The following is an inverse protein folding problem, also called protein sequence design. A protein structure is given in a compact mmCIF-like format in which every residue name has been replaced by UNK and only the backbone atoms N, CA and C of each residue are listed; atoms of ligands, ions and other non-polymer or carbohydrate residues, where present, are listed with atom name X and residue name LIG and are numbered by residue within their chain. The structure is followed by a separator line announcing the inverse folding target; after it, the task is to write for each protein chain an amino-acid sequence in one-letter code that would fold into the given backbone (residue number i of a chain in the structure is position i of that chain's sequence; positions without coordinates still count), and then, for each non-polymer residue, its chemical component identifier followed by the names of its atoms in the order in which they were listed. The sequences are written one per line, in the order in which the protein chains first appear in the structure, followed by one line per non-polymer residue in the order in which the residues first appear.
data_IF_295748249256
#
_entry.id   IF_295748249256
#
_cell.length_a   1.000
_cell.length_b   1.000
_cell.length_c   1.000
_cell.angle_alpha   90.00
_cell.angle_beta   90.00
_cell.angle_gamma   90.00
#
_symmetry.space_group_name_H-M   'P 1'
#
loop_
_entity.id
_entity.type
_entity.pdbx_description
1 polymer ?
#
# COMPACT_ATOMS: atom_id res chain seq x y z
N UNK A 1 17.53 18.18 -32.48
CA UNK A 1 16.04 17.91 -32.69
C UNK A 1 15.61 16.75 -32.06
N UNK A 2 14.80 16.31 -31.48
CA UNK A 2 13.70 15.06 -30.90
C UNK A 2 13.62 14.59 -31.73
N UNK A 3 14.10 13.43 -32.12
CA UNK A 3 13.62 12.28 -33.20
C UNK A 3 12.05 11.52 -32.36
N UNK A 4 11.22 11.96 -32.39
CA UNK A 4 10.19 11.07 -31.74
C UNK A 4 9.49 9.73 -32.60
N UNK A 5 10.06 9.77 -34.08
CA UNK A 5 9.81 8.08 -34.53
C UNK A 5 10.71 7.23 -33.75
N UNK A 6 11.65 7.37 -34.05
CA UNK A 6 12.83 6.61 -33.53
C UNK A 6 12.53 6.79 -32.13
N UNK A 7 12.23 7.33 -30.66
CA UNK A 7 11.56 7.31 -29.59
C UNK A 7 10.60 6.03 -29.29
N UNK A 8 9.47 6.48 -30.26
CA UNK A 8 8.58 5.59 -30.02
C UNK A 8 8.57 3.84 -30.82
N UNK A 9 9.31 3.82 -31.28
CA UNK A 9 10.07 2.46 -32.18
C UNK A 9 11.31 2.22 -30.85
N UNK A 10 11.95 2.63 -30.06
CA UNK A 10 12.96 2.60 -29.34
C UNK A 10 12.11 1.82 -28.06
N UNK A 11 10.96 2.62 -27.82
CA UNK A 11 10.17 2.59 -26.14
C UNK A 11 9.54 1.14 -26.77
N UNK A 12 8.80 0.97 -28.15
CA UNK A 12 8.14 -0.12 -28.46
C UNK A 12 9.28 -1.46 -28.09
N UNK A 13 10.14 -1.35 -28.38
CA UNK A 13 10.92 -2.53 -28.51
C UNK A 13 11.13 -2.59 -27.13
N UNK A 14 11.55 -1.56 -25.77
CA UNK A 14 12.09 -1.85 -24.24
C UNK A 14 10.60 -2.51 -23.93
N UNK A 15 9.32 -1.96 -24.14
CA UNK A 15 8.06 -2.89 -23.84
C UNK A 15 8.51 -4.18 -24.25
N UNK A 16 7.96 -4.71 -25.61
CA UNK A 16 8.37 -6.12 -26.00
C UNK A 16 9.20 -7.13 -25.50
N UNK A 17 10.29 -5.90 -25.33
CA UNK A 17 11.68 -7.31 -24.48
C UNK A 17 10.88 -7.52 -23.04
N UNK A 18 10.22 -6.71 -22.32
CA UNK A 18 9.51 -6.75 -20.79
C UNK A 18 8.08 -7.43 -21.03
N UNK A 19 7.74 -8.13 -22.31
CA UNK A 19 6.21 -8.53 -22.49
C UNK A 19 5.51 -7.71 -21.60
N UNK A 20 5.04 -6.65 -22.13
CA UNK A 20 4.27 -5.54 -21.81
C UNK A 20 3.53 -4.57 -22.86
N UNK A 21 2.35 -4.84 -23.03
CA UNK A 21 1.86 -3.71 -23.68
C UNK A 21 0.77 -2.67 -22.89
N UNK A 22 1.57 -1.31 -23.32
CA UNK A 22 1.48 -0.53 -22.93
C UNK A 22 1.86 0.99 -24.40
N UNK A 23 0.63 1.58 -24.20
CA UNK A 23 0.63 2.53 -25.02
C UNK A 23 1.88 3.55 -25.14
N UNK A 24 2.59 3.54 -26.04
CA UNK A 24 4.13 4.87 -25.83
C UNK A 24 3.26 6.21 -26.14
N UNK A 25 2.30 6.48 -26.75
CA UNK A 25 1.86 7.70 -26.95
C UNK A 25 0.83 8.64 -25.60
N UNK A 26 0.67 7.26 -24.85
CA UNK A 26 -0.07 7.75 -23.75
C UNK A 26 0.81 8.98 -22.64
N UNK A 27 0.10 9.61 -21.78
CA UNK A 27 0.30 10.45 -20.82
C UNK A 27 0.76 9.87 -19.85
N UNK A 28 2.09 10.07 -18.85
CA UNK A 28 2.45 9.07 -17.73
C UNK A 28 1.34 9.52 -17.30
N UNK A 29 1.10 10.76 -16.57
CA UNK A 29 0.00 11.14 -15.57
C UNK A 29 -1.49 10.47 -15.82
N UNK A 30 -1.77 9.27 -17.13
CA UNK A 30 -2.71 8.63 -17.26
C UNK A 30 -3.01 7.60 -17.04
N UNK A 31 -1.59 6.95 -16.86
CA UNK A 31 -0.98 5.54 -16.63
C UNK A 31 -1.59 5.38 -14.99
N UNK A 32 -1.86 4.05 -14.81
CA UNK A 32 -1.92 3.53 -13.55
C UNK A 32 -0.52 3.37 -12.77
N UNK A 33 0.07 3.35 -11.65
CA UNK A 33 0.77 3.14 -10.57
C UNK A 33 2.04 2.32 -11.31
N UNK A 34 1.31 0.98 -11.54
CA UNK A 34 1.89 -0.29 -12.27
C UNK A 34 2.48 0.05 -13.15
N UNK A 35 1.47 0.84 -14.14
CA UNK A 35 2.23 1.13 -15.63
C UNK A 35 3.31 1.87 -15.30
N UNK A 36 3.01 3.06 -14.62
CA UNK A 36 4.11 4.12 -14.56
C UNK A 36 5.79 3.28 -14.11
N UNK A 37 5.55 2.60 -13.06
CA UNK A 37 6.60 1.68 -12.74
C UNK A 37 7.01 0.87 -13.85
N UNK A 38 6.48 0.06 -14.34
CA UNK A 38 6.66 -0.72 -15.80
C UNK A 38 7.72 0.37 -16.81
N UNK A 39 7.02 1.36 -16.97
CA UNK A 39 7.57 2.74 -18.23
C UNK A 39 8.83 3.07 -17.04
N UNK A 40 9.27 3.09 -16.35
CA UNK A 40 10.46 3.56 -15.68
C UNK A 40 11.31 1.90 -15.87
N UNK A 41 11.09 1.38 -15.70
CA UNK A 41 11.85 0.01 -15.75
C UNK A 41 12.18 0.18 -17.41
N UNK A 42 11.27 0.02 -18.25
CA UNK A 42 11.60 -0.11 -19.68
C UNK A 42 12.56 1.29 -20.11
N UNK A 43 12.44 2.45 -19.59
CA UNK A 43 13.70 3.28 -19.82
C UNK A 43 14.76 3.08 -19.26
N UNK A 44 14.69 2.84 -18.22
CA UNK A 44 16.07 2.11 -17.32
C UNK A 44 17.05 1.06 -17.87
N UNK A 45 16.14 0.11 -19.00
CA UNK A 45 16.93 -0.96 -19.84
C UNK A 45 17.34 0.11 -21.30
N UNK A 46 17.47 0.94 -21.38
CA UNK A 46 17.42 1.39 -22.89
C UNK A 46 19.10 1.99 -22.34
N UNK A 47 20.01 1.46 -23.75
CA UNK A 47 21.34 1.75 -23.74
C UNK A 47 22.16 0.27 -23.30
N UNK A 48 22.05 -0.97 -23.36
CA UNK A 48 22.59 -1.89 -23.07
C UNK A 48 22.63 -2.19 -21.42
N UNK A 49 21.86 -1.89 -21.10
CA UNK A 49 21.94 -2.11 -19.60
C UNK A 49 22.53 -3.78 -18.90
N UNK A 50 22.82 -3.62 -18.32
CA UNK A 50 23.74 -5.12 -17.56
C UNK A 50 22.93 -5.74 -16.55
N UNK A 51 22.85 -4.74 -15.50
CA UNK A 51 21.76 -4.81 -14.66
C UNK A 51 21.10 -3.60 -13.92
N UNK A 52 20.14 -3.97 -13.10
CA UNK A 52 18.84 -2.68 -12.70
C UNK A 52 18.49 -2.83 -11.27
N UNK A 53 18.69 -1.93 -11.15
CA UNK A 53 18.46 -1.70 -9.26
C UNK A 53 16.89 -1.13 -9.08
N UNK A 54 16.29 -1.81 -8.41
CA UNK A 54 14.62 -1.41 -8.11
C UNK A 54 14.80 -1.55 -6.36
N UNK A 55 14.24 -0.06 -5.84
CA UNK A 55 13.99 0.16 -4.77
C UNK A 55 12.63 0.42 -4.47
N UNK A 56 12.43 -0.24 -3.87
CA UNK A 56 11.03 -0.69 -2.94
C UNK A 56 10.06 -0.55 -3.97
N UNK A 57 10.01 -1.24 -5.04
CA UNK A 57 9.32 -1.17 -6.31
C UNK A 57 7.32 -1.68 -6.33
N UNK A 58 7.46 -2.11 -5.40
CA UNK A 58 5.93 -2.63 -4.81
C UNK A 58 5.15 -1.87 -4.01
N UNK A 59 5.77 -1.10 -3.64
CA UNK A 59 5.46 -0.38 -2.14
C UNK A 59 3.82 0.06 -2.28
N UNK A 60 3.31 1.01 -3.48
CA UNK A 60 2.04 1.74 -3.48
C UNK A 60 1.27 -0.13 -4.60
N UNK A 61 1.79 -0.91 -5.24
CA UNK A 61 1.05 -1.46 -6.10
C UNK A 61 0.15 -2.42 -5.81
N UNK A 62 -0.93 -2.86 -6.41
CA UNK A 62 -1.71 -3.99 -5.73
C UNK A 62 -1.27 -5.42 -5.69
N UNK A 63 -1.68 -6.19 -5.16
CA UNK A 63 -1.15 -7.88 -5.46
C UNK A 63 -0.99 -8.12 -6.29
N UNK A 64 -1.98 -7.91 -7.59
CA UNK A 64 -1.62 -8.59 -8.41
C UNK A 64 -0.57 -8.08 -9.44
N UNK A 65 -0.54 -6.62 -9.72
CA UNK A 65 0.67 -5.95 -10.71
C UNK A 65 2.04 -6.00 -9.48
N UNK A 66 2.00 -6.39 -8.70
CA UNK A 66 3.37 -7.33 -7.47
C UNK A 66 4.19 -8.67 -8.63
N UNK A 67 2.76 -9.49 -8.79
CA UNK A 67 2.70 -10.47 -9.48
C UNK A 67 3.44 -10.52 -11.15
N UNK A 68 2.71 -9.59 -11.88
CA UNK A 68 3.18 -9.13 -12.64
C UNK A 68 4.68 -8.04 -13.13
N UNK A 69 4.96 -7.82 -11.98
CA UNK A 69 6.42 -6.87 -11.94
C UNK A 69 6.99 -7.89 -11.95
N UNK A 70 6.87 -9.17 -10.72
CA UNK A 70 8.12 -10.16 -10.44
C UNK A 70 7.97 -11.07 -12.10
N UNK A 71 7.13 -11.07 -12.76
CA UNK A 71 7.01 -11.70 -14.36
C UNK A 71 7.90 -11.27 -15.07
N UNK A 72 8.35 -9.68 -14.92
CA UNK A 72 8.67 -8.69 -15.81
C UNK A 72 10.71 -9.27 -15.17
N UNK A 73 10.37 -9.30 -13.82
CA UNK A 73 12.40 -9.38 -13.17
C UNK A 73 12.76 -10.85 -13.86
N UNK A 74 11.91 -11.88 -13.56
CA UNK A 74 12.21 -13.04 -14.22
C UNK A 74 12.70 -13.12 -15.06
N UNK A 75 11.56 -12.48 -16.14
CA UNK A 75 12.31 -13.02 -17.53
C UNK A 75 13.82 -11.67 -18.27
N UNK A 76 13.84 -10.31 -17.49
CA UNK A 76 14.83 -9.97 -17.17
C UNK A 76 16.31 -11.04 -17.05
N UNK A 77 16.11 -11.87 -16.17
CA UNK A 77 17.15 -12.79 -15.55
C UNK A 77 17.25 -13.85 -16.89
N UNK A 78 16.07 -13.90 -17.20
CA UNK A 78 16.33 -14.90 -18.48
C UNK A 78 17.41 -14.66 -20.05
N UNK A 79 16.84 -12.98 -19.74
CA UNK A 79 17.57 -12.61 -20.83
C UNK A 79 19.26 -11.91 -20.01
N UNK A 80 19.92 -12.82 -19.39
CA UNK A 80 20.72 -12.24 -18.75
C UNK A 80 21.16 -10.78 -17.79
N UNK A 81 20.08 -10.35 -17.57
CA UNK A 81 20.30 -8.93 -16.84
C UNK A 81 20.43 -9.43 -15.67
N UNK A 82 21.10 -8.74 -14.75
CA UNK A 82 20.76 -8.81 -13.39
C UNK A 82 20.13 -7.69 -12.58
N UNK A 83 20.12 -8.05 -11.60
CA UNK A 83 18.32 -7.33 -10.84
C UNK A 83 19.10 -7.26 -9.50
N UNK A 84 18.81 -5.86 -8.56
CA UNK A 84 18.85 -5.67 -7.07
C UNK A 84 17.67 -4.97 -6.97
N UNK A 85 17.38 -5.64 -6.50
CA UNK A 85 15.83 -5.68 -5.40
C UNK A 85 15.49 -5.47 -4.63
N UNK A 86 15.21 -4.13 -3.45
CA UNK A 86 15.24 -3.29 -2.33
C UNK A 86 13.46 -3.71 -2.12
N UNK A 87 13.26 -4.02 -0.78
CA UNK A 87 12.10 -4.39 -0.28
C UNK A 87 12.11 -4.41 1.37
N UNK A 88 11.20 -4.19 2.12
CA UNK A 88 11.05 -4.60 3.30
C UNK A 88 10.07 -5.95 3.55
N UNK A 89 9.49 -5.76 2.25
CA UNK A 89 8.39 -6.96 2.15
C UNK A 89 9.46 -8.43 2.34
N UNK A 90 9.40 -9.14 3.56
CA UNK A 90 10.10 -10.76 3.29
C UNK A 90 9.49 -11.66 2.24
N UNK A 91 7.94 -11.64 2.29
CA UNK A 91 7.07 -12.61 1.19
C UNK A 91 7.94 -12.67 -0.47
N UNK A 92 7.64 -11.33 -0.20
CA UNK A 92 8.40 -10.88 -1.96
C UNK A 92 9.79 -11.34 -2.21
N UNK A 93 10.52 -10.93 -0.96
CA UNK A 93 11.83 -10.98 -1.17
C UNK A 93 12.29 -12.80 -1.05
N UNK A 94 11.15 -13.67 -0.36
CA UNK A 94 11.66 -15.01 -0.31
C UNK A 94 11.17 -15.55 -2.15
N UNK A 95 10.08 -14.53 -2.61
CA UNK A 95 10.05 -15.44 -4.19
C UNK A 95 10.26 -14.91 -5.26
N UNK A 96 11.33 -13.92 -5.15
CA UNK A 96 11.92 -13.08 -6.18
C UNK A 96 13.13 -13.49 -6.43
N UNK A 97 13.90 -13.22 -5.24
CA UNK A 97 15.54 -13.49 -4.92
C UNK A 97 16.10 -14.81 -4.89
N UNK A 98 17.28 -14.82 -5.49
CA UNK A 98 18.31 -15.88 -5.33
C UNK A 98 19.08 -15.96 -4.44
N UNK A 99 19.35 -14.58 -3.56
CA UNK A 99 20.18 -14.63 -2.16
C UNK A 99 19.90 -13.19 -2.11
N UNK A 100 19.83 -13.08 -0.58
CA UNK A 100 19.09 -11.99 0.66
C UNK A 100 20.88 -11.96 1.24
N UNK A 101 21.02 -10.32 0.90
CA UNK A 101 21.58 -9.51 1.85
C UNK A 101 20.89 -8.53 2.95
N UNK A 102 21.38 -8.84 4.44
CA UNK A 102 20.43 -8.26 5.27
C UNK A 102 21.24 -6.82 6.08
N UNK A 103 20.59 -6.00 6.03
CA UNK A 103 21.24 -4.63 6.68
C UNK A 103 20.22 -4.32 8.03
N UNK A 104 20.88 -4.29 9.00
CA UNK A 104 20.58 -3.79 10.32
C UNK A 104 21.51 -2.31 10.45
N UNK A 105 20.79 -1.32 10.88
CA UNK A 105 21.19 0.25 11.28
C UNK A 105 22.54 0.58 10.28
N UNK A 106 22.38 0.28 9.37
CA UNK A 106 23.59 0.23 8.11
C UNK A 106 24.88 -0.68 7.97
N UNK A 107 24.65 -1.92 9.04
CA UNK A 107 25.58 -2.92 9.06
C UNK A 107 25.14 -3.86 8.35
N UNK A 108 25.90 -4.30 7.16
CA UNK A 108 25.87 -6.09 7.00
C UNK A 108 25.49 -7.04 7.78
N UNK A 109 24.07 -7.40 7.83
CA UNK A 109 24.29 -9.05 9.13
C UNK A 109 24.32 -10.14 8.55
N UNK A 110 23.94 -10.60 7.39
CA UNK A 110 24.61 -11.36 6.87
C UNK A 110 23.80 -11.06 4.93
N UNK A 111 24.86 -12.66 4.49
CA UNK A 111 24.24 -12.60 3.04
C UNK A 111 24.10 -14.29 3.02
N UNK A 112 22.79 -14.58 2.49
CA UNK A 112 22.29 -15.73 2.63
C UNK A 112 21.65 -16.27 1.24
N UNK A 113 21.69 -17.34 1.10
CA UNK A 113 20.96 -17.92 -0.31
C UNK A 113 19.71 -17.91 0.02
N UNK A 114 18.29 -17.40 -0.60
CA UNK A 114 16.92 -17.64 -0.02
C UNK A 114 16.93 -19.29 0.01
N UNK A 115 17.17 -20.31 -0.76
CA UNK A 115 16.87 -21.55 -0.59
C UNK A 115 17.03 -22.52 0.32
N UNK A 116 17.97 -21.56 1.24
CA UNK A 116 18.57 -22.30 2.68
C UNK A 116 17.85 -21.72 3.59
N UNK A 117 16.60 -20.66 3.58
CA UNK A 117 16.46 -19.68 5.00
C UNK A 117 14.59 -20.38 4.50
N UNK A 118 13.83 -19.46 5.52
CA UNK A 118 12.79 -19.48 5.33
C UNK A 118 12.31 -17.77 6.17
N UNK A 119 11.19 -17.33 5.79
CA UNK A 119 10.56 -16.34 6.26
C UNK A 119 10.80 -15.89 7.43
N UNK A 120 10.69 -17.08 8.43
CA UNK A 120 10.68 -17.03 9.73
C UNK A 120 11.99 -16.44 10.32
N UNK A 121 12.98 -17.54 9.84
CA UNK A 121 14.58 -17.14 9.99
C UNK A 121 15.11 -15.66 9.51
N UNK A 122 14.67 -15.33 8.15
CA UNK A 122 14.60 -13.98 7.72
C UNK A 122 14.27 -12.79 8.49
N UNK A 123 13.12 -12.98 9.02
CA UNK A 123 12.50 -12.05 9.84
C UNK A 123 13.71 -11.99 11.53
N UNK A 124 13.56 -13.09 11.72
CA UNK A 124 14.59 -12.89 13.09
C UNK A 124 16.05 -12.17 12.70
N UNK A 125 16.48 -12.68 11.27
CA UNK A 125 17.76 -11.82 11.12
C UNK A 125 17.97 -10.25 11.00
N UNK A 126 16.45 -10.02 10.52
CA UNK A 126 16.27 -8.87 10.53
C UNK A 126 16.41 -7.74 11.49
N UNK A 127 15.39 -8.56 12.73
CA UNK A 127 15.32 -7.78 14.05
C UNK A 127 16.44 -7.77 14.81
N UNK A 128 17.24 -9.02 14.51
CA UNK A 128 18.16 -9.17 15.09
C UNK A 128 17.99 -10.03 16.69
N UNK A 129 16.92 -10.54 16.73
CA UNK A 129 16.06 -11.03 18.06
C UNK A 129 15.36 -12.33 18.23
N UNK A 130 15.46 -13.44 18.58
CA UNK A 130 14.48 -14.75 18.09
C UNK A 130 13.17 -14.12 18.39
N UNK A 131 12.04 -13.75 18.01
CA UNK A 131 10.93 -13.40 18.30
C UNK A 131 9.50 -14.83 18.49
N UNK A 132 10.33 -14.71 19.94
CA UNK A 132 9.52 -15.88 20.88
C UNK A 132 7.76 -15.76 20.52
N UNK A 133 7.13 -14.75 20.40
CA UNK A 133 6.20 -14.15 20.55
C UNK A 133 5.30 -13.55 18.80
N UNK A 134 5.66 -13.72 17.69
CA UNK A 134 5.13 -12.28 16.89
C UNK A 134 3.90 -11.63 17.06
N UNK A 135 2.75 -12.02 17.61
CA UNK A 135 1.81 -11.16 17.89
C UNK A 135 1.17 -11.60 19.27
N UNK A 136 1.47 -11.25 20.36
CA UNK A 136 1.25 -11.43 22.11
C UNK A 136 0.14 -10.80 21.81
N UNK A 137 -1.08 -11.86 22.14
CA UNK A 137 -2.40 -11.07 22.27
C UNK A 137 -2.86 -11.34 23.58
N UNK A 138 -2.90 -9.68 24.04
CA UNK A 138 -3.19 -9.16 25.31
C UNK A 138 -4.31 -9.66 25.26
N UNK A 139 -5.82 -10.13 26.64
CA UNK A 139 -6.71 -10.30 26.00
C UNK A 139 -6.97 -9.24 27.45
N UNK A 140 -7.92 -8.02 26.63
CA UNK A 140 -8.54 -7.35 27.73
C UNK A 140 -9.62 -7.25 27.61
N UNK A 141 -10.47 -6.94 28.82
CA UNK A 141 -11.97 -6.91 29.05
C UNK A 141 -12.51 -5.98 28.16
N UNK A 142 -13.42 -6.53 27.59
CA UNK A 142 -14.24 -5.52 26.58
C UNK A 142 -15.39 -4.78 27.16
N UNK A 143 -15.42 -3.71 27.33
CA UNK A 143 -16.32 -2.83 27.81
C UNK A 143 -17.51 -2.89 27.25
N UNK A 144 -18.66 -1.75 27.13
CA UNK A 144 -19.62 -1.17 26.86
C UNK A 144 -19.30 -0.89 25.22
N UNK A 145 -20.38 -1.10 23.96
CA UNK A 145 -20.22 -0.48 22.84
C UNK A 145 -19.80 1.17 22.72
N UNK A 146 -18.77 1.19 22.43
CA UNK A 146 -18.68 2.53 22.33
C UNK A 146 -18.67 3.07 20.72
N UNK A 147 -19.07 2.44 20.11
CA UNK A 147 -19.50 2.74 18.44
C UNK A 147 -19.96 1.53 17.82
N UNK A 148 -20.99 2.13 16.74
CA UNK A 148 -22.15 1.38 16.33
C UNK A 148 -22.44 1.98 14.96
N UNK A 149 -22.08 0.87 13.86
CA UNK A 149 -22.81 1.37 12.40
C UNK A 149 -23.36 0.77 12.34
N UNK A 150 -25.16 1.12 11.80
CA UNK A 150 -26.05 0.72 11.66
C UNK A 150 -26.56 1.28 10.62
N UNK A 151 -26.46 -0.01 9.13
CA UNK A 151 -27.11 -0.11 7.69
C UNK A 151 -26.21 1.18 6.85
N UNK A 152 -24.89 1.85 7.18
CA UNK A 152 -24.66 2.44 6.54
C UNK A 152 -24.35 2.08 5.13
N UNK A 153 -24.84 3.29 4.45
CA UNK A 153 -24.98 2.95 2.70
C UNK A 153 -24.32 4.04 2.46
N UNK A 154 -23.12 4.02 1.69
CA UNK A 154 -22.69 5.68 0.86
C UNK A 154 -23.14 5.31 -0.46
N UNK A 155 -23.88 5.92 -1.54
CA UNK A 155 -23.62 5.43 -3.00
C UNK A 155 -22.76 5.46 -3.31
N UNK A 156 -22.23 4.35 -3.87
CA UNK A 156 -21.36 3.83 -4.71
C UNK A 156 -19.68 3.38 -4.32
N UNK A 157 -19.97 3.57 -2.84
CA UNK A 157 -18.80 3.53 -2.15
C UNK A 157 -19.18 2.33 -1.22
N UNK A 158 -20.46 2.53 -0.26
CA UNK A 158 -20.57 1.62 1.02
C UNK A 158 -22.09 0.78 0.53
N UNK A 159 -22.29 -0.18 0.99
CA UNK A 159 -23.61 -1.04 0.93
C UNK A 159 -23.76 -1.71 2.10
N UNK A 160 -24.71 -1.53 2.79
CA UNK A 160 -25.60 -2.25 4.23
C UNK A 160 -24.62 -2.67 5.48
N UNK A 161 -23.24 -1.55 5.67
CA UNK A 161 -22.32 -1.54 6.71
C UNK A 161 -22.76 -1.49 7.99
N UNK A 162 -22.30 -2.78 8.69
CA UNK A 162 -22.73 -2.66 10.18
C UNK A 162 -21.54 -3.73 10.99
N UNK A 163 -21.63 -2.67 11.87
CA UNK A 163 -20.25 -3.57 12.59
C UNK A 163 -20.52 -2.21 14.35
N UNK A 164 -19.80 -3.05 15.36
CA UNK A 164 -19.66 -2.25 16.60
C UNK A 164 -18.14 -2.42 16.71
N UNK A 165 -17.86 -1.34 17.53
CA UNK A 165 -16.43 -1.21 18.37
C UNK A 165 -17.08 -0.96 20.23
N UNK A 166 -16.19 -1.64 20.90
CA UNK A 166 -16.60 -1.93 22.40
C UNK A 166 -15.46 -1.35 23.06
N UNK A 167 -15.33 -0.63 24.01
CA UNK A 167 -14.30 0.08 24.81
C UNK A 167 -13.36 -0.49 24.86
N UNK A 168 -12.02 -0.16 24.38
CA UNK A 168 -10.37 -0.86 24.99
C UNK A 168 -10.83 -2.27 23.85
N UNK A 169 -11.26 -2.09 22.92
CA UNK A 169 -11.16 -2.99 21.86
C UNK A 169 -10.23 -2.66 20.10
N UNK A 170 -9.66 -3.10 20.40
CA UNK A 170 -9.02 -2.90 18.54
C UNK A 170 -9.57 -3.77 17.53
N UNK A 171 -10.53 -3.26 16.70
CA UNK A 171 -11.50 -3.81 15.40
C UNK A 171 -10.23 -3.16 14.30
N UNK A 172 -10.24 -4.80 13.40
CA UNK A 172 -9.73 -4.58 12.58
C UNK A 172 -10.20 -4.52 11.42
N UNK A 173 -10.35 -3.71 10.01
CA UNK A 173 -11.05 -3.63 9.14
C UNK A 173 -10.40 -3.71 7.19
N UNK A 174 -10.59 -5.16 6.82
CA UNK A 174 -9.62 -5.30 5.98
C UNK A 174 -10.44 -5.33 5.10
N UNK A 175 -9.58 -5.28 3.26
CA UNK A 175 -10.37 -5.24 2.28
C UNK A 175 -9.61 -4.88 1.01
N UNK A 176 -9.80 -5.26 -0.41
CA UNK A 176 -8.75 -5.41 -1.10
C UNK A 176 -8.93 -3.49 -1.66
N UNK A 177 -8.31 -2.95 -2.22
CA UNK A 177 -8.03 -1.64 -2.84
C UNK A 177 -9.66 -1.31 -3.34
N UNK A 178 -10.09 -0.05 -3.41
CA UNK A 178 -11.36 0.19 -3.11
C UNK A 178 -12.78 -0.15 -2.49
N UNK A 179 -12.53 -0.91 -1.78
CA UNK A 179 -13.33 -1.89 -1.19
C UNK A 179 -14.56 -0.99 0.21
N UNK A 180 -14.13 0.50 0.23
CA UNK A 180 -14.61 1.26 1.22
C UNK A 180 -14.12 1.55 2.79
N UNK A 181 -13.05 0.98 2.46
CA UNK A 181 -12.31 1.28 4.12
C UNK A 181 -12.08 3.10 4.39
N UNK A 182 -11.58 3.23 3.58
CA UNK A 182 -11.38 4.54 3.75
C UNK A 182 -12.46 5.62 4.19
N UNK A 183 -13.62 4.91 3.09
CA UNK A 183 -15.06 5.74 3.39
C UNK A 183 -15.79 5.51 4.69
N UNK A 184 -15.68 4.78 4.99
CA UNK A 184 -16.23 3.97 6.93
C UNK A 184 -15.78 5.29 8.03
N UNK A 185 -14.16 5.39 8.10
CA UNK A 185 -13.52 6.37 8.56
C UNK A 185 -13.90 7.55 7.97
N UNK A 186 -14.11 8.44 6.88
CA UNK A 186 -14.22 9.52 6.79
C UNK A 186 -15.98 9.25 6.61
N UNK A 187 -16.60 8.61 6.88
CA UNK A 187 -18.06 8.66 7.03
C UNK A 187 -18.25 8.82 8.73
N UNK A 188 -17.95 8.48 9.64
CA UNK A 188 -17.51 8.49 11.08
C UNK A 188 -16.98 10.17 11.35
N UNK A 189 -16.03 10.34 10.38
CA UNK A 189 -14.97 11.77 10.84
C UNK A 189 -15.95 12.87 10.04
N UNK A 190 -17.46 12.78 10.14
CA UNK A 190 -17.86 14.17 9.63
C UNK A 190 -17.72 14.59 8.03
N UNK A 191 -16.59 14.06 7.07
CA UNK A 191 -16.05 14.70 5.93
C UNK A 191 -17.70 14.30 4.70
N UNK A 192 -18.55 13.25 5.00
CA UNK A 192 -19.52 13.78 4.14
C UNK A 192 -21.09 14.51 4.94
N UNK A 193 -20.74 15.24 5.58
CA UNK A 193 -21.44 15.94 6.47
C UNK A 193 -22.96 16.16 6.85
N UNK A 194 -23.66 16.43 7.68
CA UNK A 194 -25.11 16.11 7.90
C UNK A 194 -26.12 16.88 7.05
N UNK A 195 -27.21 16.03 6.32
CA UNK A 195 -28.06 16.01 5.25
C UNK A 195 -27.25 15.61 3.52
N UNK A 196 -26.06 14.77 3.88
CA UNK A 196 -25.46 14.52 2.02
C UNK A 196 -26.71 12.81 2.45
N UNK A 197 -27.56 13.49 0.99
CA UNK A 197 -28.44 12.36 0.79
C UNK A 197 -27.82 11.33 0.20
N UNK A 198 -26.52 11.25 0.07
CA UNK A 198 -25.83 9.66 -0.25
C UNK A 198 -25.47 8.74 0.60
N UNK A 199 -25.24 9.37 2.00
CA UNK A 199 -25.00 8.64 2.79
C UNK A 199 -25.91 8.25 4.18
N UNK A 200 -26.51 6.96 4.00
CA UNK A 200 -27.80 6.29 4.74
C UNK A 200 -27.32 5.80 5.89
N UNK A 201 -28.36 5.33 7.30
CA UNK A 201 -28.44 4.12 7.84
C UNK A 201 -27.71 5.89 9.38
N UNK A 202 -27.29 4.81 10.48
CA UNK A 202 -27.04 5.51 11.59
C UNK A 202 -25.86 5.26 12.35
N UNK A 203 -25.02 6.06 12.79
CA UNK A 203 -23.79 5.91 13.44
C UNK A 203 -23.82 6.29 14.65
N UNK A 204 -23.58 6.04 15.41
CA UNK A 204 -23.65 6.16 17.39
C UNK A 204 -22.01 5.69 18.11
N UNK A 205 -22.22 7.00 18.71
CA UNK A 205 -21.05 7.34 19.50
C UNK A 205 -21.19 7.77 20.86
N UNK A 206 -20.88 6.74 21.76
CA UNK A 206 -21.01 7.02 23.45
C UNK A 206 -22.83 6.56 23.61
N UNK A 207 -23.44 6.33 22.63
CA UNK A 207 -25.19 6.23 22.96
C UNK A 207 -25.55 7.38 21.92
N UNK A 208 -24.65 8.29 21.51
CA UNK A 208 -25.38 9.39 20.86
C UNK A 208 -25.21 9.53 19.08
N UNK A 209 -25.91 10.06 18.37
CA UNK A 209 -26.11 9.66 16.95
C UNK A 209 -24.83 10.90 16.91
N UNK A 210 -23.77 10.12 15.85
CA UNK A 210 -23.07 10.50 15.38
C UNK A 210 -22.20 11.12 14.08
N UNK A 211 -23.58 11.25 13.45
CA UNK A 211 -23.56 11.99 12.63
C UNK A 211 -23.02 13.28 11.84
N UNK A 212 -21.65 13.35 12.08
CA UNK A 212 -21.06 14.93 12.39
C UNK A 212 -21.35 15.35 11.35
N UNK A 213 -21.33 16.90 11.39
CA UNK A 213 -21.41 17.72 10.30
C UNK A 213 -20.38 18.13 9.55
N UNK A 214 -19.05 17.94 10.43
CA UNK A 214 -18.09 18.34 9.78
C UNK A 214 -16.39 17.60 10.59
N UNK A 215 -15.65 17.47 9.98
CA UNK A 215 -14.68 16.58 11.02
C UNK A 215 -14.20 17.67 12.07
N UNK A 216 -14.54 18.74 12.30
CA UNK A 216 -14.01 20.05 13.62
C UNK A 216 -15.04 19.03 14.68
N UNK A 217 -16.27 18.70 14.53
CA UNK A 217 -17.73 18.24 15.29
C UNK A 217 -16.89 17.11 15.31
N UNK A 218 -16.22 16.01 14.85
CA UNK A 218 -15.98 14.96 15.41
C UNK A 218 -14.52 14.92 16.07
N UNK A 219 -13.90 16.00 15.85
CA UNK A 219 -12.52 16.31 16.88
C UNK A 219 -12.85 16.18 18.09
N UNK A 220 -13.96 17.08 18.42
CA UNK A 220 -14.94 17.85 19.51
C UNK A 220 -15.57 16.80 20.23
N UNK A 221 -15.94 15.66 19.86
CA UNK A 221 -16.72 14.79 20.02
C UNK A 221 -15.58 13.47 20.88
N UNK A 222 -14.07 13.75 20.47
CA UNK A 222 -13.18 12.74 20.92
C UNK A 222 -12.59 11.77 19.90
N UNK A 223 -13.24 12.01 18.99
CA UNK A 223 -12.78 11.22 17.55
C UNK A 223 -11.31 11.78 16.74
N UNK A 224 -10.40 10.73 16.92
CA UNK A 224 -9.07 11.34 15.94
C UNK A 224 -9.48 9.87 14.77
N UNK A 225 -8.48 10.98 13.38
CA UNK A 225 -8.04 10.23 12.47
C UNK A 225 -6.90 10.55 11.68
N UNK A 226 -6.18 9.46 11.48
CA UNK A 226 -5.34 9.37 10.94
C UNK A 226 -5.42 9.08 9.58
N UNK A 227 -5.31 9.96 7.98
CA UNK A 227 -5.85 9.47 7.44
C UNK A 227 -4.39 8.58 5.90
N UNK A 228 -4.85 7.98 5.22
CA UNK A 228 -3.68 7.55 4.26
C UNK A 228 -3.18 8.61 3.70
N UNK A 229 -3.68 9.67 3.11
CA UNK A 229 -2.89 10.51 2.46
C UNK A 229 -2.29 11.37 3.49
N UNK A 230 -1.37 11.40 4.05
CA UNK A 230 -0.71 11.98 5.07
C UNK A 230 -0.12 13.89 4.63
N UNK A 231 0.05 13.83 3.55
CA UNK A 231 0.55 14.55 2.48
C UNK A 231 -0.79 16.16 2.23
N UNK A 232 -2.01 14.65 1.32
CA UNK A 232 -2.57 16.02 1.05
C UNK A 232 -3.76 16.41 2.22
N UNK A 233 -4.19 14.76 3.00
CA UNK A 233 -5.62 15.36 4.16
C UNK A 233 -4.63 15.36 5.60
N UNK A 234 -3.80 14.42 5.82
CA UNK A 234 -3.41 14.44 7.51
C UNK A 234 -2.55 15.97 8.18
N UNK A 235 -1.95 16.42 7.05
CA UNK A 235 -0.41 17.14 7.85
C UNK A 235 -0.07 18.51 7.21
N UNK A 236 0.38 19.53 8.08
CA UNK A 236 0.36 20.93 7.27
C UNK A 236 2.00 20.74 7.14
N UNK A 237 2.28 20.00 6.25
CA UNK A 237 4.13 19.85 5.18
C UNK A 237 5.21 20.79 5.88
N UNK A 238 4.17 22.03 5.52
CA UNK A 238 5.19 23.21 5.63
C UNK A 238 5.16 24.07 6.71
N UNK A 239 4.82 23.10 8.08
CA UNK A 239 4.92 24.14 9.49
C UNK A 239 5.79 23.19 10.46
N UNK A 240 5.81 23.84 11.43
CA UNK A 240 6.33 23.24 12.65
C UNK A 240 5.65 22.63 13.57
N UNK A 241 6.12 21.12 14.07
CA UNK A 241 5.51 20.75 14.76
C UNK A 241 5.15 21.31 16.65
N UNK A 242 3.96 22.09 16.81
CA UNK A 242 3.87 22.96 17.60
C UNK A 242 3.18 21.59 19.03
#
# INVERSE_FOLDING_TARGET
MVDWKEMERVSKELLKLIKVDINVNERMDRLSIAQQQIAAIARALNGNCKFILLDEPTSALPKKDVENLFAIVRNLKKEGISVVFISHKLDEMMDITDRITILNNGKKVATVQTSDINEELLAEMVVGKTIKNKYPKVRYEKGETLLRFEHITLKNHLNDISFELKRGEVLGIVGLLGAGKTEIAKALFGVYGKGNDKLTGNIWFNGKNARYASPVEAVNAGIGYISEDRGGEGLQVNQAID
#
